data_IF_439780527536
#
_entry.id   IF_439780527536
#
_cell.length_a   1.000
_cell.length_b   1.000
_cell.length_c   1.000
_cell.angle_alpha   90.00
_cell.angle_beta   90.00
_cell.angle_gamma   90.00
#
_symmetry.space_group_name_H-M   'P 1'
#
loop_
_entity.id
_entity.type
_entity.pdbx_description
1 polymer ?
#
# COMPACT_ATOMS: atom_id res chain seq x y z
N UNK A 1 8.96 16.95 11.24
CA UNK A 1 8.78 16.28 9.95
C UNK A 1 6.91 16.42 10.02
N UNK A 2 6.99 16.37 8.47
CA UNK A 2 5.91 16.81 7.95
C UNK A 2 5.37 14.80 7.87
N UNK A 3 3.93 14.95 8.63
CA UNK A 3 2.89 13.59 8.33
C UNK A 3 2.43 13.18 7.02
N UNK A 4 2.86 12.57 6.24
CA UNK A 4 1.98 12.21 5.13
C UNK A 4 0.79 10.68 5.84
N UNK A 5 -0.51 11.46 5.12
CA UNK A 5 -1.58 10.05 5.33
C UNK A 5 -2.26 9.77 4.15
N UNK A 6 -2.75 8.69 3.60
CA UNK A 6 -3.69 8.84 2.54
C UNK A 6 -4.36 7.12 3.08
N UNK A 7 -5.79 7.34 1.96
CA UNK A 7 -6.76 5.52 2.26
C UNK A 7 -6.13 4.60 1.09
N UNK A 8 -6.58 3.95 1.48
CA UNK A 8 -6.87 2.60 -0.12
C UNK A 8 -8.09 1.29 0.59
N UNK A 9 -8.11 1.00 -0.56
CA UNK A 9 -9.54 0.48 -0.43
C UNK A 9 -8.59 -1.19 -0.80
N UNK A 10 -9.53 -2.10 0.27
CA UNK A 10 -9.04 -3.47 0.23
C UNK A 10 -10.45 -4.13 -0.27
N UNK A 11 -10.61 -5.53 -0.89
CA UNK A 11 -11.94 -5.84 -1.80
C UNK A 11 -11.89 -6.59 -0.08
N UNK A 12 -13.62 -6.65 0.01
CA UNK A 12 -13.85 -7.44 0.93
C UNK A 12 -13.66 -8.82 1.30
N UNK A 13 -13.29 -9.31 1.96
CA UNK A 13 -12.66 -10.75 2.97
C UNK A 13 -11.58 -10.97 2.59
N UNK A 14 -10.56 -10.26 2.24
CA UNK A 14 -9.40 -10.07 1.86
C UNK A 14 -8.29 -9.82 3.04
N UNK A 15 -9.13 -9.51 4.38
CA UNK A 15 -8.23 -8.88 4.92
C UNK A 15 -7.02 -9.63 5.61
N UNK A 16 -7.02 -11.10 5.73
CA UNK A 16 -6.05 -12.29 5.98
C UNK A 16 -5.06 -12.59 4.80
N UNK A 17 -5.55 -12.21 3.81
CA UNK A 17 -4.40 -12.56 2.77
C UNK A 17 -3.48 -11.40 2.72
N UNK A 18 -3.81 -9.79 2.49
CA UNK A 18 -3.23 -8.35 2.96
C UNK A 18 -2.41 -9.04 3.98
N UNK A 19 -2.78 -8.93 5.30
CA UNK A 19 -1.81 -9.02 6.85
C UNK A 19 -0.60 -10.15 5.59
N UNK A 20 -0.74 -11.58 4.97
CA UNK A 20 0.02 -12.37 5.11
C UNK A 20 0.89 -11.83 4.17
N UNK A 21 0.64 -11.16 2.55
CA UNK A 21 1.04 -11.04 1.91
C UNK A 21 2.47 -9.54 2.51
N UNK A 22 1.51 -8.50 3.75
CA UNK A 22 1.98 -7.39 4.20
C UNK A 22 3.57 -7.97 5.01
N UNK A 23 3.30 -9.28 5.40
CA UNK A 23 4.18 -10.20 6.74
C UNK A 23 5.01 -10.33 5.80
N UNK A 24 5.45 -10.73 4.72
CA UNK A 24 6.24 -11.74 3.65
C UNK A 24 6.77 -10.58 2.86
N UNK A 25 6.14 -8.98 2.55
CA UNK A 25 7.04 -8.08 2.09
C UNK A 25 7.47 -7.11 3.41
N UNK A 26 6.93 -7.38 4.52
CA UNK A 26 7.94 -6.34 5.45
C UNK A 26 9.12 -6.67 5.96
N UNK A 27 9.66 -8.42 5.56
CA UNK A 27 10.99 -8.87 5.79
C UNK A 27 12.19 -8.99 4.66
N UNK A 28 11.65 -8.19 3.80
CA UNK A 28 12.12 -7.65 2.39
C UNK A 28 12.62 -6.32 2.49
N UNK A 29 13.78 -6.23 3.85
CA UNK A 29 13.95 -4.97 4.31
C UNK A 29 15.47 -3.89 3.15
N UNK A 30 15.75 -4.29 2.40
CA UNK A 30 16.50 -3.84 1.23
C UNK A 30 16.13 -3.70 -0.23
N UNK A 31 15.26 -3.40 -1.00
CA UNK A 31 15.09 -3.20 -2.28
C UNK A 31 14.57 -1.96 -2.82
N UNK A 32 15.76 -1.84 -3.99
CA UNK A 32 15.26 -0.16 -4.40
C UNK A 32 14.47 -0.12 -5.61
N UNK A 33 14.19 1.32 -5.24
CA UNK A 33 12.07 1.48 -5.02
C UNK A 33 11.85 2.04 -5.98
N UNK A 34 12.15 1.62 -7.14
CA UNK A 34 11.15 1.69 -8.75
C UNK A 34 10.56 0.53 -9.45
N UNK A 35 11.54 -0.39 -9.98
CA UNK A 35 11.45 -1.23 -10.94
C UNK A 35 10.92 -2.49 -9.65
N UNK A 36 11.42 -2.59 -8.02
CA UNK A 36 10.53 -3.63 -7.62
C UNK A 36 8.84 -3.11 -6.86
N UNK A 37 8.84 -2.06 -6.95
CA UNK A 37 7.78 -1.48 -6.58
C UNK A 37 6.31 -1.66 -7.55
N UNK A 38 7.16 -1.64 -8.26
CA UNK A 38 5.96 -1.84 -10.21
C UNK A 38 5.44 -3.17 -9.90
N UNK A 39 6.57 -4.45 -9.46
CA UNK A 39 6.20 -5.99 -9.21
C UNK A 39 5.40 -6.06 -8.02
N UNK A 40 5.35 -5.38 -6.91
CA UNK A 40 4.63 -5.60 -5.67
C UNK A 40 3.54 -4.68 -5.81
N UNK A 41 3.21 -3.79 -6.66
CA UNK A 41 2.06 -3.23 -7.25
C UNK A 41 0.90 -4.41 -8.00
N UNK A 42 1.53 -4.79 -8.77
CA UNK A 42 1.35 -6.23 -10.05
C UNK A 42 0.83 -7.39 -8.95
N UNK A 43 1.61 -7.66 -8.30
CA UNK A 43 1.77 -8.56 -6.37
C UNK A 43 0.58 -8.59 -6.30
N UNK A 44 -0.33 -7.47 -5.45
CA UNK A 44 -1.29 -6.62 -4.62
C UNK A 44 -2.57 -6.15 -5.03
N UNK A 45 -2.24 -6.32 -6.72
CA UNK A 45 -3.31 -5.87 -7.53
C UNK A 45 -4.17 -6.74 -7.75
N UNK A 46 -4.68 -8.11 -7.11
CA UNK A 46 -5.82 -8.87 -7.11
C UNK A 46 -6.42 -8.45 -6.27
N UNK A 47 -5.82 -8.00 -4.63
CA UNK A 47 -6.58 -7.89 -3.32
C UNK A 47 -6.93 -6.27 -3.21
N UNK A 48 -6.59 -5.41 -3.75
CA UNK A 48 -7.01 -3.95 -3.39
C UNK A 48 -8.01 -3.58 -5.18
N UNK A 49 -8.39 -1.79 -4.69
CA UNK A 49 -8.48 -1.03 -5.73
C UNK A 49 -7.48 -0.64 -6.64
N UNK A 50 -6.87 -0.73 -7.85
CA UNK A 50 -5.94 -0.30 -8.61
C UNK A 50 -6.30 0.78 -9.69
N UNK A 51 -5.34 1.78 -9.84
CA UNK A 51 -4.86 2.14 -10.89
C UNK A 51 -4.81 1.40 -12.33
N UNK A 52 -4.88 1.65 -13.94
CA UNK A 52 -4.79 1.68 -14.98
C UNK A 52 -3.39 0.34 -14.61
N UNK A 53 -2.48 1.19 -13.96
CA UNK A 53 -1.11 1.35 -14.11
C UNK A 53 -0.86 -0.30 -12.86
N UNK A 54 -1.75 -0.32 -12.35
CA UNK A 54 -2.08 -1.28 -11.29
C UNK A 54 -1.02 -0.87 -9.79
N UNK A 55 -0.58 0.70 -10.00
CA UNK A 55 -0.69 1.43 -8.78
C UNK A 55 -1.72 1.37 -8.08
N UNK A 56 -1.98 0.69 -6.47
CA UNK A 56 -2.65 1.30 -5.69
C UNK A 56 -4.08 2.45 -5.26
N UNK A 57 -5.25 3.05 -5.65
CA UNK A 57 -5.90 3.97 -5.74
C UNK A 57 -5.21 4.50 -4.14
N UNK A 58 -4.56 5.71 -4.18
CA UNK A 58 -4.82 6.01 -2.75
C UNK A 58 -5.30 7.86 -2.81
N UNK A 59 -6.06 7.92 -1.97
CA UNK A 59 -6.86 9.34 -1.62
C UNK A 59 -5.80 10.30 -0.30
N UNK A 60 -5.53 11.42 -0.80
CA UNK A 60 -4.40 11.70 0.09
C UNK A 60 -5.64 12.65 1.45
N UNK A 61 -4.89 12.43 2.55
CA UNK A 61 -5.75 12.94 3.73
C UNK A 61 -5.18 14.08 4.33
N UNK A 62 -5.61 15.17 4.48
CA UNK A 62 -5.74 16.50 5.29
C UNK A 62 -5.25 16.20 6.40
N UNK A 63 -4.20 16.73 7.09
CA UNK A 63 -3.53 16.80 8.39
C UNK A 63 -4.39 17.87 8.73
N UNK A 64 -5.71 17.64 9.87
CA UNK A 64 -6.24 18.40 10.91
C UNK A 64 -5.93 18.71 12.11
N UNK A 65 -5.11 17.78 12.50
CA UNK A 65 -4.08 17.90 14.13
C UNK A 65 -3.01 17.20 14.22
N UNK A 66 -2.55 17.82 15.41
CA UNK A 66 -1.55 16.87 16.07
C UNK A 66 -0.83 17.38 17.32
N UNK A 67 -0.87 16.02 18.04
CA UNK A 67 0.07 16.61 19.64
C UNK A 67 1.12 15.45 19.63
N UNK A 68 2.16 16.13 20.21
CA UNK A 68 3.68 15.52 19.91
C UNK A 68 3.98 15.03 21.29
#
# INVERSE_FOLDING_TARGET
MARVAFNMHLKRGLEAEYQKRHDEIASLDELPEEAIMQKLWKYMADIMDINPENSPVSIPLKEVFYLP
#
